data_IF_251198105528
#
_entry.id   IF_251198105528
#
_cell.length_a   1.000
_cell.length_b   1.000
_cell.length_c   1.000
_cell.angle_alpha   90.00
_cell.angle_beta   90.00
_cell.angle_gamma   90.00
#
_symmetry.space_group_name_H-M   'P 1'
#
loop_
_entity.id
_entity.type
_entity.pdbx_description
1 polymer ?
#
# COMPACT_ATOMS: atom_id res chain seq x y z
N UNK A 1 1.09 26.41 -11.67
CA UNK A 1 1.08 25.10 -11.20
C UNK A 1 -0.31 24.36 -10.31
N UNK A 2 -0.82 24.04 -9.61
CA UNK A 2 -2.21 23.39 -9.10
C UNK A 2 -1.28 23.21 -7.26
N UNK A 3 -0.23 23.20 -7.35
CA UNK A 3 0.54 22.98 -6.27
C UNK A 3 0.03 23.76 -4.82
N UNK A 4 -0.67 24.98 -5.39
CA UNK A 4 -1.46 25.85 -4.52
C UNK A 4 -2.67 25.33 -3.77
N UNK A 5 -3.07 24.45 -4.62
CA UNK A 5 -4.38 23.81 -4.39
C UNK A 5 -4.29 22.58 -2.91
N UNK A 6 -3.16 22.50 -2.59
CA UNK A 6 -2.57 22.26 -1.87
C UNK A 6 -2.02 22.54 -0.24
N UNK A 7 -2.84 22.33 0.75
CA UNK A 7 -2.21 22.67 2.22
C UNK A 7 -1.60 21.63 3.00
N UNK A 8 -0.03 22.03 3.13
CA UNK A 8 0.43 21.31 4.42
C UNK A 8 0.38 21.28 5.78
N UNK A 9 -0.68 20.36 5.89
CA UNK A 9 -0.87 20.15 7.55
C UNK A 9 0.16 19.07 8.00
N UNK A 10 0.91 19.60 9.26
CA UNK A 10 1.95 19.02 10.08
C UNK A 10 1.53 18.04 10.58
N UNK A 11 1.48 16.70 10.57
CA UNK A 11 0.88 15.70 11.11
C UNK A 11 1.97 15.46 12.28
N UNK A 12 1.44 14.96 13.60
CA UNK A 12 2.39 14.59 14.89
C UNK A 12 1.77 14.23 15.66
N UNK A 13 2.93 12.97 16.45
CA UNK A 13 2.28 12.13 16.86
C UNK A 13 3.43 12.05 18.43
N UNK A 14 2.93 11.96 18.90
CA UNK A 14 3.60 11.91 20.51
C UNK A 14 4.05 10.85 21.17
N UNK A 15 5.51 10.88 21.12
CA UNK A 15 6.28 9.32 21.03
C UNK A 15 6.63 9.03 22.61
N UNK A 16 6.36 10.57 23.13
CA UNK A 16 6.99 10.02 25.03
C UNK A 16 6.55 9.24 25.94
N UNK A 17 5.84 8.54 25.05
CA UNK A 17 5.17 7.54 25.90
C UNK A 17 6.28 6.07 25.46
N UNK A 18 6.87 6.21 25.14
CA UNK A 18 7.63 5.16 24.23
C UNK A 18 8.90 4.69 24.64
N UNK A 19 9.29 4.16 25.17
CA UNK A 19 11.34 4.17 25.18
C UNK A 19 11.87 3.81 24.10
N UNK A 20 12.96 3.62 23.89
CA UNK A 20 14.02 3.99 22.74
C UNK A 20 13.86 2.68 22.03
N UNK A 21 13.48 1.14 22.54
CA UNK A 21 13.50 0.11 21.97
C UNK A 21 12.27 0.29 21.15
N UNK A 22 10.95 0.83 21.80
CA UNK A 22 9.71 1.08 20.58
C UNK A 22 9.38 1.68 19.26
N UNK A 23 10.44 2.83 20.14
CA UNK A 23 10.56 3.61 19.35
C UNK A 23 11.48 3.33 17.85
N UNK A 24 12.63 2.64 17.98
CA UNK A 24 13.39 2.02 17.25
C UNK A 24 12.36 0.84 16.08
N UNK A 25 11.71 0.43 16.53
CA UNK A 25 10.18 -0.46 16.50
C UNK A 25 9.74 0.65 15.33
N UNK A 26 8.85 2.00 15.44
CA UNK A 26 8.20 2.42 15.15
C UNK A 26 9.50 2.91 13.65
N UNK A 27 10.39 3.45 13.95
CA UNK A 27 11.54 3.76 13.05
C UNK A 27 11.60 2.43 11.96
N UNK A 28 11.82 1.51 12.05
CA UNK A 28 11.89 0.33 11.35
C UNK A 28 9.99 0.06 10.49
N UNK A 29 8.90 0.61 11.20
CA UNK A 29 7.44 -0.05 10.65
C UNK A 29 7.54 1.61 9.66
N UNK A 30 7.87 2.72 9.74
CA UNK A 30 8.01 3.58 9.30
C UNK A 30 9.15 3.16 7.92
N UNK A 31 10.20 2.90 7.75
CA UNK A 31 11.23 2.18 6.33
C UNK A 31 10.15 1.43 6.02
N UNK A 32 9.49 0.46 6.14
CA UNK A 32 8.50 -0.28 5.77
C UNK A 32 7.53 0.21 4.76
N UNK A 33 6.44 1.25 5.45
CA UNK A 33 5.79 1.57 4.99
C UNK A 33 6.10 2.61 3.90
N UNK A 34 7.52 3.47 3.61
CA UNK A 34 8.16 3.84 2.43
C UNK A 34 8.38 2.95 1.09
N UNK A 35 8.75 1.34 1.81
CA UNK A 35 8.73 0.46 0.59
C UNK A 35 7.59 0.14 -0.18
N UNK A 36 6.27 0.51 0.60
CA UNK A 36 4.76 0.51 0.16
C UNK A 36 4.73 1.80 -1.03
N UNK A 37 4.79 2.31 -0.58
CA UNK A 37 5.07 3.89 -1.52
C UNK A 37 6.30 3.46 -2.96
N UNK A 38 7.37 2.96 -2.77
CA UNK A 38 8.09 2.38 -3.48
C UNK A 38 7.32 1.38 -4.72
N UNK A 39 6.43 0.75 -4.59
CA UNK A 39 5.41 -0.40 -4.69
C UNK A 39 4.80 0.22 -5.45
N UNK A 40 3.68 1.56 -4.73
CA UNK A 40 2.90 1.66 -5.21
C UNK A 40 3.25 2.92 -6.32
N UNK A 41 4.34 3.41 -6.20
CA UNK A 41 5.18 4.26 -7.73
C UNK A 41 4.90 3.25 -8.77
N UNK A 42 5.33 2.30 -8.66
CA UNK A 42 5.09 0.90 -10.08
C UNK A 42 4.22 0.51 -10.46
N UNK A 43 3.24 0.77 -9.64
CA UNK A 43 1.85 0.29 -9.14
C UNK A 43 1.13 1.09 -10.27
N UNK A 44 1.02 2.22 -10.26
CA UNK A 44 0.22 4.03 -10.23
C UNK A 44 1.04 4.37 -12.03
N UNK A 45 2.39 4.52 -11.88
CA UNK A 45 2.69 5.30 -13.01
C UNK A 45 4.38 4.20 -14.02
N UNK A 46 5.01 3.35 -12.86
CA UNK A 46 6.38 2.75 -13.04
C UNK A 46 7.37 3.28 -12.82
N UNK A 47 8.40 3.91 -13.64
CA UNK A 47 9.50 4.50 -13.06
C UNK A 47 9.30 5.59 -12.80
N UNK A 48 9.40 5.69 -11.39
CA UNK A 48 9.36 6.96 -10.79
C UNK A 48 10.44 7.60 -11.39
N UNK A 49 11.77 7.19 -11.25
CA UNK A 49 13.00 7.87 -11.43
C UNK A 49 13.05 8.21 -12.97
N UNK A 50 12.82 7.61 -14.02
CA UNK A 50 12.80 8.19 -15.08
C UNK A 50 11.98 9.42 -15.38
N UNK A 51 10.74 9.26 -14.59
CA UNK A 51 9.81 10.50 -14.73
C UNK A 51 10.16 11.71 -14.15
N UNK A 52 10.53 11.65 -12.70
CA UNK A 52 11.40 12.63 -12.15
C UNK A 52 12.17 13.31 -12.68
N UNK A 53 13.34 12.99 -13.13
CA UNK A 53 14.48 12.80 -13.65
C UNK A 53 14.33 14.23 -15.24
N UNK A 54 12.65 13.68 -15.52
CA UNK A 54 12.50 14.65 -17.33
C UNK A 54 11.83 15.93 -16.33
N UNK A 55 11.57 15.81 -15.09
CA UNK A 55 10.29 17.77 -15.03
C UNK A 55 11.58 18.28 -13.95
N UNK A 56 12.08 19.52 -15.27
CA UNK A 56 12.76 20.26 -14.31
C UNK A 56 12.56 21.09 -13.66
N UNK A 57 10.88 21.47 -13.65
CA UNK A 57 10.41 22.21 -13.00
C UNK A 57 10.30 22.00 -11.22
N UNK A 58 11.01 22.30 -10.07
CA UNK A 58 10.37 22.13 -9.04
C UNK A 58 9.41 21.85 -8.24
N UNK A 59 8.42 23.03 -8.64
CA UNK A 59 6.85 22.25 -8.40
C UNK A 59 5.99 21.73 -9.30
N UNK A 60 6.30 21.23 -10.15
CA UNK A 60 5.96 20.49 -11.07
C UNK A 60 6.32 19.05 -10.90
N UNK A 61 7.49 19.06 -10.22
CA UNK A 61 8.72 17.81 -9.81
C UNK A 61 7.40 17.39 -8.67
N UNK A 62 7.33 18.33 -7.63
CA UNK A 62 6.66 17.92 -6.46
C UNK A 62 5.18 17.81 -6.51
N UNK A 63 4.34 18.34 -7.58
CA UNK A 63 3.16 18.08 -7.86
C UNK A 63 3.50 16.29 -8.29
N UNK A 64 3.89 16.01 -8.91
CA UNK A 64 4.16 14.19 -9.44
C UNK A 64 4.27 13.68 -8.33
N UNK A 65 5.45 13.87 -7.95
CA UNK A 65 5.74 13.10 -6.20
C UNK A 65 4.45 13.18 -5.54
N UNK A 66 3.52 14.16 -5.01
CA UNK A 66 1.79 13.84 -4.37
C UNK A 66 1.25 13.21 -5.41
N UNK A 67 1.17 13.20 -6.35
CA UNK A 67 0.22 12.74 -7.25
C UNK A 67 0.58 11.24 -7.68
N UNK A 68 1.75 10.31 -7.46
CA UNK A 68 2.38 9.33 -7.51
C UNK A 68 2.15 9.33 -9.14
N UNK A 69 2.51 10.56 -10.01
CA UNK A 69 2.64 10.25 -11.43
C UNK A 69 2.63 11.41 -11.90
N UNK A 70 2.31 11.94 -13.31
CA UNK A 70 1.76 13.16 -13.93
C UNK A 70 0.45 13.91 -14.19
N UNK A 71 -0.41 12.96 -13.23
CA UNK A 71 -1.53 13.18 -13.51
C UNK A 71 -2.90 14.09 -11.93
N UNK A 72 -2.80 15.41 -11.89
CA UNK A 72 -4.16 15.59 -11.14
C UNK A 72 -5.15 15.17 -10.13
N UNK A 73 -5.05 14.12 -9.29
CA UNK A 73 -5.56 12.99 -9.00
C UNK A 73 -6.93 14.19 -8.18
N UNK A 74 -6.80 15.41 -8.21
CA UNK A 74 -7.59 16.05 -7.27
C UNK A 74 -8.72 16.89 -8.74
N UNK A 75 -7.97 16.83 -9.89
CA UNK A 75 -8.73 17.86 -11.12
C UNK A 75 -8.97 16.39 -12.08
N UNK A 76 -9.45 15.46 -11.87
CA UNK A 76 -9.81 14.35 -13.10
C UNK A 76 -9.25 13.63 -13.60
N UNK A 77 -7.76 13.50 -13.16
CA UNK A 77 -6.53 12.73 -13.44
C UNK A 77 -6.07 13.38 -14.44
N UNK A 78 -6.08 14.77 -14.73
CA UNK A 78 -5.59 15.89 -15.90
C UNK A 78 -3.88 15.61 -15.75
N UNK A 79 -3.43 15.44 -17.04
CA UNK A 79 -2.12 15.64 -16.99
C UNK A 79 -1.65 16.75 -17.04
N UNK A 80 -0.89 17.03 -16.20
CA UNK A 80 0.23 18.41 -16.10
C UNK A 80 1.92 18.36 -16.65
N UNK A 81 2.31 17.03 -17.30
CA UNK A 81 3.37 17.07 -17.70
C UNK A 81 3.51 16.85 -18.93
N UNK A 82 4.45 17.40 -19.56
CA UNK A 82 4.18 17.61 -21.30
C UNK A 82 4.25 16.27 -21.62
N UNK A 83 3.75 16.21 -22.97
CA UNK A 83 4.18 14.82 -24.10
C UNK A 83 3.52 13.19 -22.67
N UNK A 84 2.85 13.68 -21.87
CA UNK A 84 2.17 12.94 -21.03
C UNK A 84 0.37 12.63 -21.68
N UNK A 85 -0.05 11.28 -22.02
CA UNK A 85 -1.56 11.33 -22.57
C UNK A 85 -2.35 11.32 -20.74
N UNK A 86 -3.42 10.82 -21.26
CA UNK A 86 -4.47 10.22 -20.37
C UNK A 86 -4.12 9.64 -19.21
N UNK A 87 -4.74 8.98 -18.61
CA UNK A 87 -4.08 8.30 -17.69
C UNK A 87 -4.65 6.58 -17.79
N UNK A 88 -4.38 5.53 -17.78
CA UNK A 88 -4.74 4.13 -18.16
C UNK A 88 -5.47 3.94 -16.99
N UNK A 89 -6.79 3.51 -17.09
CA UNK A 89 -7.65 3.02 -16.37
C UNK A 89 -6.96 1.77 -15.72
N UNK A 90 -6.47 1.22 -16.44
CA UNK A 90 -6.12 -0.05 -15.50
C UNK A 90 -4.54 -0.15 -14.70
N UNK A 91 -4.16 1.79 -14.58
CA UNK A 91 -2.87 2.03 -14.10
C UNK A 91 -1.80 0.61 -14.61
N UNK A 92 -1.29 0.53 -13.83
CA UNK A 92 0.32 -0.35 -14.21
C UNK A 92 -0.23 -2.41 -13.59
N UNK A 93 -1.32 -2.61 -13.60
CA UNK A 93 -1.77 -3.57 -13.43
C UNK A 93 -1.96 -4.48 -14.31
N UNK A 94 -2.30 -3.63 -15.69
CA UNK A 94 -2.52 -4.72 -17.13
C UNK A 94 -1.91 -4.22 -17.83
N UNK A 95 -1.53 -4.91 -19.13
CA UNK A 95 -0.86 -4.42 -20.48
C UNK A 95 -1.81 -3.29 -20.85
N UNK A 96 -1.17 -1.99 -21.50
CA UNK A 96 -1.99 -0.80 -21.70
C UNK A 96 -2.83 -1.25 -23.33
N UNK A 97 -2.67 -2.38 -23.74
CA UNK A 97 -3.49 -2.46 -25.17
C UNK A 97 -4.23 -3.95 -24.87
N UNK A 98 -4.50 -4.15 -23.61
CA UNK A 98 -5.40 -5.44 -23.33
C UNK A 98 -6.78 -4.78 -23.27
N UNK A 99 -7.93 -5.74 -23.84
CA UNK A 99 -9.31 -5.53 -23.80
C UNK A 99 -9.92 -6.12 -23.01
N UNK A 100 -11.27 -5.30 -23.02
CA UNK A 100 -12.10 -5.83 -21.87
C UNK A 100 -12.79 -8.01 -22.56
N UNK A 101 -12.49 -7.60 -23.72
CA UNK A 101 -12.76 -8.42 -24.09
C UNK A 101 -12.04 -10.02 -24.34
N UNK A 102 -10.41 -9.48 -24.22
CA UNK A 102 -9.43 -10.12 -24.03
C UNK A 102 -9.60 -11.06 -22.96
N UNK A 103 -9.38 -9.85 -22.15
CA UNK A 103 -9.71 -10.67 -20.55
C UNK A 103 -10.31 -11.61 -20.28
N UNK A 104 -11.69 -11.49 -20.59
CA UNK A 104 -12.74 -12.26 -20.26
C UNK A 104 -12.89 -13.84 -21.05
N UNK A 105 -11.78 -13.64 -22.33
CA UNK A 105 -11.70 -14.61 -23.32
C UNK A 105 -10.42 -15.80 -22.59
N UNK A 106 -9.67 -15.01 -22.00
CA UNK A 106 -8.25 -15.66 -21.33
C UNK A 106 -8.45 -17.04 -20.34
N UNK A 107 -8.07 -18.22 -20.46
CA UNK A 107 -8.36 -18.85 -19.13
C UNK A 107 -7.69 -19.03 -18.47
N UNK A 108 -7.32 -18.08 -17.04
CA UNK A 108 -6.42 -17.27 -16.38
C UNK A 108 -6.56 -17.56 -15.31
N UNK A 109 -7.18 -18.70 -14.06
CA UNK A 109 -7.66 -18.78 -12.83
C UNK A 109 -7.55 -18.07 -11.69
N UNK A 110 -6.02 -17.20 -11.65
CA UNK A 110 -5.67 -16.01 -10.80
C UNK A 110 -6.17 -14.46 -11.49
N UNK A 111 -6.64 -14.31 -12.96
CA UNK A 111 -7.04 -12.90 -13.18
C UNK A 111 -7.82 -12.34 -12.77
N UNK A 112 -8.43 -12.54 -11.85
CA UNK A 112 -9.51 -11.79 -10.83
C UNK A 112 -8.77 -12.14 -9.54
N UNK A 113 -7.90 -12.37 -9.43
CA UNK A 113 -6.62 -12.23 -7.96
C UNK A 113 -6.78 -10.79 -7.50
N UNK A 114 -7.23 -10.29 -6.23
CA UNK A 114 -6.35 -9.31 -5.81
C UNK A 114 -5.20 -8.53 -5.60
N UNK A 115 -3.81 -10.19 -6.20
CA UNK A 115 -2.24 -9.95 -5.79
C UNK A 115 -1.84 -10.81 -7.10
N UNK A 116 -2.16 -10.17 -8.32
CA UNK A 116 -1.56 -10.75 -9.83
C UNK A 116 -1.57 -9.32 -10.20
N UNK A 117 -0.58 -9.44 -11.33
CA UNK A 117 -0.63 -8.43 -12.10
C UNK A 117 -1.02 -9.11 -13.65
N UNK A 118 -1.68 -8.94 -14.73
CA UNK A 118 -1.44 -9.31 -16.07
C UNK A 118 -0.46 -8.66 -16.76
N UNK A 119 0.26 -9.51 -17.61
CA UNK A 119 1.29 -9.87 -18.20
C UNK A 119 1.05 -9.89 -19.78
N UNK A 120 1.87 -9.61 -20.76
CA UNK A 120 2.20 -10.46 -21.97
C UNK A 120 3.40 -10.78 -21.90
N UNK A 121 3.53 -12.33 -22.01
CA UNK A 121 4.48 -13.07 -22.58
C UNK A 121 5.23 -13.18 -23.88
N UNK A 122 6.16 -13.97 -24.11
CA UNK A 122 7.22 -13.79 -25.45
C UNK A 122 5.99 -13.71 -27.00
N UNK A 123 4.96 -14.46 -26.78
CA UNK A 123 4.21 -15.11 -27.85
C UNK A 123 2.92 -13.90 -27.77
N UNK A 124 3.01 -12.38 -26.81
CA UNK A 124 1.94 -11.70 -26.76
C UNK A 124 0.51 -12.00 -25.89
N UNK A 125 0.73 -13.33 -25.60
CA UNK A 125 -0.49 -13.91 -24.59
C UNK A 125 -0.35 -13.28 -22.93
N UNK A 126 -1.28 -13.18 -22.97
CA UNK A 126 -2.03 -12.87 -21.14
C UNK A 126 -1.37 -13.95 -20.42
N UNK A 127 -0.86 -13.12 -19.68
CA UNK A 127 -0.22 -14.52 -18.23
C UNK A 127 -0.89 -13.37 -17.04
N UNK A 128 -0.62 -14.56 -15.72
CA UNK A 128 -1.03 -13.59 -14.20
C UNK A 128 0.69 -13.81 -14.01
N UNK A 129 0.96 -12.51 -12.90
CA UNK A 129 2.47 -12.96 -12.35
C UNK A 129 1.93 -12.27 -10.88
N UNK A 130 1.86 -13.06 -10.07
CA UNK A 130 1.71 -13.29 -8.67
C UNK A 130 2.30 -11.93 -7.73
N UNK A 131 1.69 -10.50 -7.08
CA UNK A 131 2.97 -9.60 -6.57
C UNK A 131 4.10 -9.85 -6.00
N UNK A 132 4.35 -10.95 -5.33
CA UNK A 132 4.92 -11.54 -4.85
C UNK A 132 6.45 -11.85 -5.50
N UNK A 133 6.39 -12.21 -6.64
CA UNK A 133 7.07 -12.09 -7.96
C UNK A 133 7.38 -10.99 -8.64
N UNK A 134 6.36 -10.07 -8.93
CA UNK A 134 6.46 -8.95 -9.31
C UNK A 134 7.40 -7.95 -8.36
N UNK A 135 7.18 -7.77 -7.42
CA UNK A 135 7.57 -6.44 -6.44
C UNK A 135 8.69 -7.90 -5.01
N UNK A 136 9.38 -8.39 -5.89
CA UNK A 136 9.90 -9.62 -5.03
C UNK A 136 11.37 -8.63 -4.33
N UNK A 137 11.88 -8.18 -4.88
CA UNK A 137 12.76 -6.81 -4.12
C UNK A 137 12.34 -6.12 -3.10
N UNK A 138 11.61 -5.32 -3.48
CA UNK A 138 11.09 -4.77 -2.47
C UNK A 138 10.39 -5.18 -1.25
N UNK A 139 9.47 -6.60 -1.41
CA UNK A 139 8.70 -7.17 -0.37
C UNK A 139 9.48 -8.08 0.44
N UNK A 140 10.89 -8.21 -0.20
CA UNK A 140 12.17 -9.08 1.03
C UNK A 140 12.65 -7.78 1.59
N UNK A 141 12.70 -6.90 1.19
CA UNK A 141 13.52 -5.64 1.92
C UNK A 141 12.14 -5.13 2.98
N UNK A 142 10.81 -5.22 2.74
CA UNK A 142 9.63 -4.58 3.80
C UNK A 142 9.77 -6.02 4.74
N UNK A 143 9.83 -6.97 4.40
CA UNK A 143 9.53 -8.28 5.65
C UNK A 143 10.54 -8.60 6.35
N UNK A 144 11.97 -8.32 5.59
CA UNK A 144 12.70 -7.88 6.65
C UNK A 144 13.12 -6.69 7.48
N UNK A 145 12.37 -5.58 7.59
CA UNK A 145 12.14 -4.75 8.35
C UNK A 145 11.22 -5.27 9.63
N UNK A 146 10.06 -5.83 9.17
CA UNK A 146 8.72 -5.93 9.74
C UNK A 146 9.50 -6.91 11.06
N UNK A 147 10.23 -8.25 10.17
CA UNK A 147 11.01 -9.32 11.17
C UNK A 147 12.07 -8.63 11.98
N UNK A 148 12.73 -7.70 11.66
CA UNK A 148 13.51 -6.86 12.85
C UNK A 148 12.69 -5.87 13.68
N UNK A 149 11.69 -5.32 13.52
CA UNK A 149 10.57 -4.53 14.41
C UNK A 149 9.58 -5.65 15.52
N UNK A 150 9.41 -6.47 14.91
CA UNK A 150 8.71 -7.50 15.79
C UNK A 150 9.36 -8.13 17.20
N UNK A 151 10.63 -8.25 17.54
CA UNK A 151 11.19 -8.49 18.51
C UNK A 151 10.99 -7.45 19.65
N UNK A 152 11.15 -6.32 18.59
CA UNK A 152 11.23 -4.91 19.54
C UNK A 152 9.72 -4.61 20.32
N UNK A 153 8.25 -5.11 19.98
CA UNK A 153 7.43 -5.14 20.42
C UNK A 153 7.29 -5.69 21.71
N UNK A 154 7.00 -4.37 22.81
CA UNK A 154 6.41 -5.42 24.39
C UNK A 154 4.97 -5.87 23.93
N UNK A 155 3.75 -5.75 23.33
CA UNK A 155 3.03 -6.77 22.75
C UNK A 155 3.03 -7.75 22.28
N UNK A 156 2.95 -8.65 22.41
CA UNK A 156 3.01 -10.18 22.08
C UNK A 156 2.59 -10.51 21.03
N UNK A 157 1.38 -9.78 20.55
CA UNK A 157 0.24 -9.79 19.85
C UNK A 157 0.81 -9.15 18.33
N UNK A 158 0.95 -8.01 18.84
CA UNK A 158 1.53 -7.28 17.80
C UNK A 158 2.83 -7.91 16.86
N UNK A 159 4.04 -7.86 18.21
CA UNK A 159 5.62 -8.93 17.43
C UNK A 159 4.34 -9.88 16.25
N UNK A 160 3.99 -11.11 16.99
CA UNK A 160 3.61 -11.82 16.03
C UNK A 160 2.66 -11.95 14.86
N UNK A 161 1.93 -10.72 15.22
CA UNK A 161 1.33 -9.97 13.70
C UNK A 161 2.86 -9.47 12.83
N UNK A 162 3.43 -8.96 12.96
CA UNK A 162 4.18 -8.19 12.22
C UNK A 162 5.07 -9.38 11.81
N UNK A 163 5.34 -10.66 12.41
CA UNK A 163 6.07 -11.54 11.86
C UNK A 163 4.86 -12.80 10.82
N UNK A 164 4.00 -13.03 10.93
CA UNK A 164 2.84 -12.78 10.05
C UNK A 164 2.73 -12.28 8.70
N UNK A 165 2.96 -10.60 8.79
CA UNK A 165 2.60 -9.82 7.68
C UNK A 165 3.91 -9.83 7.03
N UNK A 166 4.83 -10.36 7.70
CA UNK A 166 6.08 -10.61 6.63
C UNK A 166 6.26 -12.00 5.81
N UNK A 167 5.73 -12.61 6.39
CA UNK A 167 5.09 -14.09 5.91
C UNK A 167 4.47 -13.67 4.62
N UNK A 168 3.24 -13.41 4.69
CA UNK A 168 1.97 -12.59 4.04
C UNK A 168 2.50 -12.17 2.37
N UNK A 169 3.41 -10.61 3.00
CA UNK A 169 4.40 -10.18 1.86
C UNK A 169 5.64 -10.82 0.82
N UNK A 170 5.73 -12.10 1.09
CA UNK A 170 6.31 -13.17 0.61
C UNK A 170 5.65 -13.86 0.11
N UNK A 171 4.06 -14.04 0.24
CA UNK A 171 3.46 -15.49 -0.33
C UNK A 171 2.50 -14.95 -1.01
N UNK A 172 1.84 -13.63 -0.45
CA UNK A 172 0.49 -13.61 -0.94
C UNK A 172 -0.72 -13.89 -0.35
N UNK A 173 -0.40 -14.64 0.93
CA UNK A 173 -1.04 -15.40 1.35
C UNK A 173 -1.52 -14.29 2.77
N UNK A 174 -2.57 -12.99 2.79
CA UNK A 174 -2.54 -12.81 3.87
C UNK A 174 -3.85 -12.59 4.87
N UNK A 175 -4.74 -13.72 4.31
CA UNK A 175 -5.66 -14.37 5.72
C UNK A 175 -5.32 -14.15 6.91
N UNK A 176 -3.88 -15.07 7.27
CA UNK A 176 -3.87 -15.28 8.81
C UNK A 176 -3.25 -13.98 9.14
N UNK A 177 -2.49 -13.23 8.62
CA UNK A 177 -2.42 -12.25 9.51
C UNK A 177 -3.29 -10.71 9.60
N UNK A 178 -4.41 -11.10 8.75
CA UNK A 178 -5.38 -9.80 8.68
C UNK A 178 -6.36 -10.97 10.18
N UNK A 179 -6.56 -11.88 10.13
CA UNK A 179 -6.98 -12.59 11.68
C UNK A 179 -6.21 -12.34 12.49
N UNK A 180 -5.26 -11.95 12.80
CA UNK A 180 -4.35 -12.01 13.86
C UNK A 180 -4.28 -10.78 14.13
N UNK A 181 -4.05 -9.65 12.94
CA UNK A 181 -4.75 -7.86 13.18
C UNK A 181 -5.93 -7.66 14.02
N UNK A 182 -7.21 -8.47 13.45
CA UNK A 182 -8.03 -8.03 14.26
C UNK A 182 -8.54 -8.51 15.39
N UNK A 183 -7.63 -9.87 15.82
CA UNK A 183 -7.84 -10.35 17.36
C UNK A 183 -6.84 -8.93 18.40
N UNK A 184 -6.05 -8.21 17.82
CA UNK A 184 -5.14 -7.52 18.89
C UNK A 184 -5.65 -6.64 18.88
N UNK A 185 -5.84 -5.99 20.56
CA UNK A 185 -7.01 -5.19 21.10
C UNK A 185 -5.95 -4.22 22.28
N UNK A 186 -4.97 -4.71 22.61
CA UNK A 186 -4.06 -3.93 23.59
C UNK A 186 -2.89 -3.15 22.90
N UNK A 187 -2.38 -3.14 21.66
CA UNK A 187 -1.08 -2.94 21.01
C UNK A 187 -1.58 -1.41 21.39
N UNK A 188 -0.12 -0.51 21.37
CA UNK A 188 -0.57 1.58 21.61
C UNK A 188 0.09 1.59 19.84
N UNK A 189 0.80 0.80 19.32
CA UNK A 189 1.52 0.80 17.61
C UNK A 189 0.78 0.11 17.40
N UNK A 190 0.01 0.39 16.03
CA UNK A 190 -0.94 -0.18 14.90
C UNK A 190 -0.03 -0.24 13.47
N UNK A 191 -0.03 -0.98 12.29
CA UNK A 191 0.11 -0.60 11.29
C UNK A 191 -0.61 -1.75 10.49
N UNK A 192 -1.19 -0.59 9.07
CA UNK A 192 -1.83 -1.18 7.95
C UNK A 192 -0.70 -1.02 6.85
N UNK A 193 -0.18 -2.55 6.14
CA UNK A 193 0.81 -2.31 5.41
C UNK A 193 0.47 -3.64 4.29
N UNK A 194 0.89 -3.18 3.25
CA UNK A 194 0.28 -4.38 2.37
C UNK A 194 -0.64 -4.31 1.24
N UNK A 195 -1.39 -5.12 0.11
CA UNK A 195 -2.57 -4.59 -1.24
C UNK A 195 -3.66 -4.55 -0.32
N UNK A 196 -4.18 -3.48 0.28
CA UNK A 196 -5.21 -2.81 0.91
C UNK A 196 -6.60 -2.57 -0.24
N UNK A 197 -6.30 -1.45 -1.22
CA UNK A 197 -7.48 -0.63 -1.78
C UNK A 197 -7.52 -1.33 -2.97
N UNK A 198 -8.76 -1.36 -3.94
CA UNK A 198 -8.47 -1.91 -4.70
C UNK A 198 -9.00 -0.59 -6.18
N UNK A 199 -9.75 1.13 -5.80
CA UNK A 199 -9.83 1.49 -6.24
C UNK A 199 -8.98 2.21 -7.25
N UNK A 200 -7.34 2.07 -7.04
CA UNK A 200 -6.20 2.40 -8.29
C UNK A 200 -6.92 1.48 -9.65
N UNK A 201 -7.32 0.69 -9.91
CA UNK A 201 -7.99 -0.15 -10.91
C UNK A 201 -8.97 0.23 -11.03
N UNK A 202 -9.22 0.64 -12.08
CA UNK A 202 -10.48 1.47 -12.76
C UNK A 202 -10.97 0.85 -13.48
N UNK A 203 -10.35 -0.75 -14.04
CA UNK A 203 -11.20 -1.46 -15.29
C UNK A 203 -12.35 -2.19 -14.69
N UNK A 204 -11.76 -3.14 -13.50
CA UNK A 204 -12.64 -3.66 -12.86
C UNK A 204 -12.56 -4.27 -11.36
N UNK A 205 -11.18 -2.82 -10.64
CA UNK A 205 -11.87 -3.07 -9.41
C UNK A 205 -11.16 -4.31 -8.33
N UNK A 206 -10.29 -5.29 -9.33
CA UNK A 206 -9.30 -6.15 -8.77
C UNK A 206 -8.45 -6.23 -8.01
N UNK A 207 -7.77 -5.38 -8.84
CA UNK A 207 -6.23 -5.03 -8.30
C UNK A 207 -6.18 -4.22 -6.85
N UNK A 208 -5.11 -4.87 -5.90
CA UNK A 208 -4.91 -4.16 -4.77
C UNK A 208 -3.83 -3.19 -5.15
N UNK A 209 -3.81 -2.13 -4.79
CA UNK A 209 -2.40 -1.52 -4.50
C UNK A 209 -1.72 -1.56 -3.03
N UNK A 210 -0.83 -1.61 -3.05
CA UNK A 210 0.01 -1.41 -1.80
C UNK A 210 0.21 0.12 -1.26
N UNK A 211 -0.48 -0.05 0.24
CA UNK A 211 0.33 0.72 1.24
C UNK A 211 0.47 0.81 2.34
N UNK A 212 0.93 1.67 3.13
CA UNK A 212 1.70 1.48 4.48
C UNK A 212 1.30 2.75 5.53
N UNK A 213 0.47 2.37 6.43
CA UNK A 213 0.02 3.26 7.61
C UNK A 213 0.67 3.23 8.91
N UNK A 214 1.44 3.48 9.77
CA UNK A 214 1.98 3.66 11.05
C UNK A 214 0.93 4.33 11.86
N UNK A 215 0.08 3.62 13.14
CA UNK A 215 -0.67 4.27 13.93
C UNK A 215 -0.65 4.63 15.33
N UNK A 216 -0.59 5.68 15.93
CA UNK A 216 -0.15 5.53 17.12
C UNK A 216 -1.50 5.48 18.04
N UNK A 217 -1.90 5.12 18.83
CA UNK A 217 -3.63 4.88 19.87
C UNK A 217 -3.53 5.90 20.75
N UNK A 218 -4.24 6.71 20.30
CA UNK A 218 -4.73 7.64 21.37
C UNK A 218 -6.07 6.83 22.27
N UNK A 219 -5.05 6.61 23.76
CA UNK A 219 -5.30 5.92 24.48
C UNK A 219 -7.07 6.79 25.27
N UNK A 220 -6.97 7.68 25.47
CA UNK A 220 -8.24 8.31 25.98
C UNK A 220 -9.29 8.56 24.63
N UNK A 221 -8.90 8.18 23.66
CA UNK A 221 -10.22 8.13 22.56
C UNK A 221 -10.21 6.51 22.56
N UNK A 222 -9.44 5.83 22.17
CA UNK A 222 -9.58 4.20 22.56
C UNK A 222 -10.76 3.80 23.94
N UNK A 223 -10.20 4.64 25.36
CA UNK A 223 -11.12 4.37 26.13
C UNK A 223 -12.53 5.14 26.41
N UNK A 224 -12.64 6.01 25.81
CA UNK A 224 -14.06 6.88 25.16
C UNK A 224 -15.14 5.87 24.04
N UNK A 225 -14.17 4.98 23.32
CA UNK A 225 -14.74 3.94 22.51
C UNK A 225 -15.17 3.13 23.17
N UNK A 226 -14.54 2.23 24.01
CA UNK A 226 -14.83 0.78 24.43
C UNK A 226 -16.15 1.53 25.62
N UNK A 227 -16.27 2.47 26.12
CA UNK A 227 -17.18 2.63 26.81
C UNK A 227 -18.39 2.91 26.06
N UNK A 228 -18.64 3.54 24.91
CA UNK A 228 -19.76 4.04 23.59
C UNK A 228 -19.79 2.41 23.20
N UNK A 229 -19.11 1.76 23.51
CA UNK A 229 -19.41 0.45 22.33
C UNK A 229 -20.19 -0.84 23.57
N UNK A 230 -20.86 -0.92 24.41
CA UNK A 230 -21.24 -2.02 25.25
C UNK A 230 -21.79 -3.23 24.15
N UNK A 231 -21.72 -3.37 23.32
CA UNK A 231 -22.96 -4.24 22.64
C UNK A 231 -22.11 -5.24 21.58
N UNK A 232 -20.73 -5.52 21.38
CA UNK A 232 -20.06 -5.92 20.38
C UNK A 232 -19.33 -7.41 21.52
N UNK A 233 -20.29 -7.82 22.33
CA UNK A 233 -19.87 -9.39 22.72
C UNK A 233 -21.12 -10.53 22.42
N UNK A 234 -21.87 -9.76 21.62
CA UNK A 234 -23.28 -10.88 21.61
C UNK A 234 -23.22 -11.35 20.06
N UNK A 235 -22.73 -11.06 18.98
CA UNK A 235 -22.50 -11.33 17.92
C UNK A 235 -21.77 -12.66 17.65
N UNK A 236 -21.83 -13.33 18.16
CA UNK A 236 -20.91 -14.51 18.14
C UNK A 236 -22.24 -15.54 16.86
N UNK A 237 -22.14 -15.96 15.55
CA UNK A 237 -22.68 -16.62 14.98
C UNK A 237 -21.47 -17.50 14.07
#
# INVERSE_FOLDING_TARGET
THLRDYVTVPLKADLSAFDAQERQMIALLVQASEVMNDIYWQQSWGDKAALLGKIADPDTRRLAEMNFGPWDRLNGDTPFVDGVGSRPPGAQFYPTDMTKEEFDAADLKDKTSWYTLLRRDEAGKLITVPFHEAYKADLERAAALLRQAAPLSKDKAFGDYLRMRADALLSDDFQPSDLAWMDMKSNPVDIVIGPIETYEDQIFGYKASYEGLVLIKDREWSERLARSSPQRSTLRV
#
